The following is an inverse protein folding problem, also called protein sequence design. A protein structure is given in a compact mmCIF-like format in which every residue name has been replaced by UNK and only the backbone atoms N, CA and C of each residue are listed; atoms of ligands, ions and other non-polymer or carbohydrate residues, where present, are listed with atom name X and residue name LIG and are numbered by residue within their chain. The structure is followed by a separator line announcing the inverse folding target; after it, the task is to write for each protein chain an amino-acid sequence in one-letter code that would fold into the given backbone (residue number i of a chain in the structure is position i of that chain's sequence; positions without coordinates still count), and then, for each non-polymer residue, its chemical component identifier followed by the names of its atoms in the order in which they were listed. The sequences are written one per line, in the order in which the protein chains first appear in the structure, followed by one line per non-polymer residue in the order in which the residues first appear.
data_IF_292747486166
#
_entry.id   IF_292747486166
#
_cell.length_a   1.000
_cell.length_b   1.000
_cell.length_c   1.000
_cell.angle_alpha   90.00
_cell.angle_beta   90.00
_cell.angle_gamma   90.00
#
_symmetry.space_group_name_H-M   'P 1'
#
loop_
_entity.id
_entity.type
_entity.pdbx_description
1 polymer ?
#
# COMPACT_ATOMS: atom_id res chain seq x y z
N UNK A 1 17.49 2.52 -31.31
CA UNK A 1 16.35 2.08 -30.80
C UNK A 1 16.33 0.62 -30.82
N UNK A 2 17.07 -0.10 -31.27
CA UNK A 2 16.85 -1.43 -30.89
C UNK A 2 18.03 -2.21 -29.97
N UNK A 3 18.28 -1.79 -29.25
CA UNK A 3 19.19 -1.76 -28.06
C UNK A 3 18.49 -1.45 -26.81
N UNK A 4 17.65 -0.20 -26.89
CA UNK A 4 16.91 0.35 -25.84
C UNK A 4 15.64 -0.36 -25.76
N UNK A 5 15.21 -0.94 -27.11
CA UNK A 5 13.79 -2.19 -27.05
C UNK A 5 14.59 -3.04 -26.38
N UNK A 6 15.91 -3.71 -26.23
CA UNK A 6 15.93 -5.18 -26.05
C UNK A 6 16.20 -5.06 -24.39
N UNK A 7 16.99 -3.81 -24.20
CA UNK A 7 16.97 -3.78 -22.36
C UNK A 7 15.65 -3.53 -22.23
N UNK A 8 14.60 -2.41 -22.22
CA UNK A 8 13.61 -2.56 -21.72
C UNK A 8 12.88 -4.07 -21.32
N UNK A 9 12.84 -4.88 -22.92
CA UNK A 9 12.20 -6.16 -22.73
C UNK A 9 13.42 -6.67 -21.42
N UNK A 10 14.72 -6.99 -21.49
CA UNK A 10 15.37 -7.62 -20.35
C UNK A 10 14.55 -7.07 -19.12
N UNK A 11 14.53 -6.03 -18.64
CA UNK A 11 14.21 -5.67 -17.60
C UNK A 11 12.86 -5.75 -17.08
N UNK A 12 11.51 -6.16 -17.94
CA UNK A 12 10.64 -6.69 -17.86
C UNK A 12 10.57 -7.93 -17.53
N UNK A 13 11.25 -8.89 -17.80
CA UNK A 13 11.62 -10.05 -17.67
C UNK A 13 12.07 -10.24 -16.48
N UNK A 14 12.87 -9.50 -16.01
CA UNK A 14 13.86 -9.52 -14.72
C UNK A 14 12.18 -9.20 -13.28
N UNK A 15 11.66 -8.08 -13.69
CA UNK A 15 10.76 -7.84 -13.20
C UNK A 15 9.68 -9.19 -13.12
N UNK A 16 8.99 -9.77 -13.76
CA UNK A 16 8.53 -10.84 -13.94
C UNK A 16 8.92 -11.92 -13.28
N UNK A 17 10.42 -12.33 -13.18
CA UNK A 17 10.88 -13.03 -12.32
C UNK A 17 11.24 -12.77 -11.02
N UNK A 18 11.22 -11.32 -10.64
CA UNK A 18 10.62 -11.20 -9.30
C UNK A 18 9.26 -11.08 -8.89
N UNK A 19 8.27 -10.95 -9.83
CA UNK A 19 6.99 -11.70 -9.22
C UNK A 19 6.83 -12.67 -8.91
N UNK A 20 7.28 -13.66 -10.03
CA UNK A 20 7.03 -14.78 -9.36
C UNK A 20 8.14 -15.40 -7.94
N UNK A 21 8.83 -14.92 -8.14
CA UNK A 21 10.16 -15.23 -6.62
C UNK A 21 9.23 -14.76 -5.52
N UNK A 22 8.15 -13.96 -5.42
CA UNK A 22 7.63 -13.46 -4.89
C UNK A 22 6.38 -14.21 -3.86
N UNK A 23 5.79 -14.55 -5.55
CA UNK A 23 4.77 -15.93 -4.82
C UNK A 23 5.29 -17.40 -4.38
N UNK A 24 6.58 -17.33 -5.20
CA UNK A 24 7.54 -18.85 -4.45
C UNK A 24 7.85 -18.68 -2.92
N UNK A 25 8.39 -17.15 -2.65
CA UNK A 25 8.55 -17.07 -1.27
C UNK A 25 7.28 -17.03 -0.16
N UNK A 26 6.00 -16.84 -0.67
CA UNK A 26 4.85 -16.03 0.29
C UNK A 26 4.52 -17.25 1.63
N UNK A 27 5.27 -18.57 2.00
CA UNK A 27 4.58 -18.70 2.92
C UNK A 27 6.53 -18.68 3.97
N UNK A 28 7.32 -18.29 3.42
CA UNK A 28 9.02 -17.89 4.36
C UNK A 28 8.46 -16.92 5.39
N UNK A 29 9.11 -17.15 6.61
CA UNK A 29 8.69 -16.58 8.17
C UNK A 29 8.92 -14.79 7.81
N UNK A 30 7.83 -14.67 8.01
CA UNK A 30 8.06 -12.99 8.02
C UNK A 30 9.26 -12.00 9.31
N UNK A 31 9.98 -11.17 8.25
CA UNK A 31 10.94 -10.59 9.67
C UNK A 31 9.83 -9.70 10.78
N UNK A 32 8.96 -9.11 9.75
CA UNK A 32 8.10 -8.42 11.16
C UNK A 32 7.50 -9.41 12.53
N UNK A 33 7.50 -10.73 11.96
CA UNK A 33 7.15 -11.59 13.09
C UNK A 33 7.98 -12.28 13.79
N UNK A 34 9.53 -12.07 13.86
CA UNK A 34 10.44 -12.72 13.92
C UNK A 34 10.86 -11.40 14.58
N UNK A 35 10.56 -10.19 14.87
CA UNK A 35 10.75 -8.98 15.58
C UNK A 35 10.08 -8.91 16.58
N UNK A 36 8.65 -9.49 16.13
CA UNK A 36 7.47 -9.95 17.59
C UNK A 36 7.66 -10.54 18.35
N UNK A 37 8.28 -12.15 17.83
CA UNK A 37 8.72 -12.69 18.69
C UNK A 37 9.58 -12.59 19.57
N UNK A 38 10.93 -11.55 19.55
CA UNK A 38 11.76 -11.60 20.17
C UNK A 38 11.34 -10.54 21.52
N UNK A 39 10.30 -9.54 20.45
CA UNK A 39 9.70 -8.92 21.70
C UNK A 39 8.43 -9.44 22.80
N UNK A 40 8.69 -10.62 22.17
CA UNK A 40 7.18 -11.72 23.25
C UNK A 40 8.58 -12.43 24.18
N UNK A 41 9.54 -12.89 23.77
CA UNK A 41 10.68 -13.56 24.24
C UNK A 41 10.86 -12.24 25.84
N UNK A 42 11.45 -11.08 25.29
CA UNK A 42 12.05 -10.19 26.44
C UNK A 42 10.87 -9.83 27.50
N UNK A 43 9.63 -10.17 26.85
CA UNK A 43 8.80 -10.19 28.16
C UNK A 43 8.67 -11.53 28.99
N UNK A 44 8.60 -12.31 28.13
CA UNK A 44 8.93 -13.57 29.17
C UNK A 44 9.88 -13.63 30.10
N UNK A 45 11.10 -12.94 29.86
CA UNK A 45 12.44 -12.75 30.29
C UNK A 45 11.98 -11.86 31.29
N UNK A 46 11.69 -11.01 31.56
CA UNK A 46 11.36 -9.56 32.24
C UNK A 46 10.48 -10.19 33.25
N UNK A 47 9.46 -10.83 33.18
CA UNK A 47 8.46 -11.70 34.41
C UNK A 47 9.00 -12.62 34.82
N UNK A 48 10.09 -12.93 34.34
CA UNK A 48 10.38 -14.79 34.31
C UNK A 48 8.74 -15.58 34.42
N UNK A 49 8.54 -15.76 33.08
CA UNK A 49 7.43 -16.54 33.03
C UNK A 49 8.22 -17.79 32.31
N UNK A 50 7.57 -19.14 32.64
CA UNK A 50 8.14 -20.39 32.06
C UNK A 50 7.44 -20.71 31.24
N UNK A 51 6.92 -20.58 30.05
CA UNK A 51 6.58 -20.80 28.89
C UNK A 51 5.97 -19.83 28.16
N UNK A 52 6.23 -20.05 26.68
CA UNK A 52 5.15 -19.33 25.80
C UNK A 52 3.85 -19.15 26.25
N UNK A 53 2.92 -19.95 26.34
CA UNK A 53 2.02 -20.28 26.85
C UNK A 53 1.38 -18.92 27.83
N UNK A 54 2.20 -19.11 29.12
CA UNK A 54 1.86 -18.12 29.89
C UNK A 54 2.09 -17.04 29.77
N UNK A 55 3.05 -16.47 28.91
CA UNK A 55 3.28 -14.90 28.25
C UNK A 55 1.84 -14.96 27.47
N UNK A 56 1.46 -15.49 26.42
CA UNK A 56 0.53 -15.42 25.70
C UNK A 56 -0.94 -15.05 26.75
N UNK A 57 -1.24 -15.94 27.83
CA UNK A 57 -1.95 -15.47 29.00
C UNK A 57 -2.05 -13.72 29.73
N UNK A 58 -0.45 -13.73 30.02
CA UNK A 58 -0.21 -12.45 30.76
C UNK A 58 -0.48 -11.16 30.41
N UNK A 59 0.07 -11.40 28.43
CA UNK A 59 -0.62 -10.57 27.62
C UNK A 59 -1.96 -10.03 27.46
N UNK A 60 -2.63 -11.07 26.93
CA UNK A 60 -4.18 -10.96 27.02
C UNK A 60 -4.41 -10.31 28.27
N UNK A 61 -4.50 -10.71 29.87
CA UNK A 61 -4.85 -10.27 30.80
C UNK A 61 -4.28 -8.81 30.77
N UNK A 62 -2.94 -7.87 30.49
CA UNK A 62 -2.17 -6.69 30.23
C UNK A 62 -3.60 -6.13 29.42
N UNK A 63 -3.82 -6.94 28.32
CA UNK A 63 -4.54 -5.79 27.12
C UNK A 63 -6.31 -5.44 27.39
N UNK A 64 -6.69 -6.63 28.61
CA UNK A 64 -8.07 -6.62 28.61
C UNK A 64 -8.41 -6.14 29.66
N UNK A 65 -7.26 -6.52 30.67
CA UNK A 65 -7.48 -5.68 32.50
C UNK A 65 -8.23 -7.03 33.40
N UNK A 66 -8.39 -8.10 32.52
CA UNK A 66 -8.94 -8.97 32.72
C UNK A 66 -8.28 -10.85 32.85
N UNK A 67 -8.41 -11.55 33.49
CA UNK A 67 -8.08 -12.79 33.14
C UNK A 67 -8.58 -14.02 32.50
N UNK A 68 -8.08 -14.74 31.54
CA UNK A 68 -8.34 -15.19 30.69
C UNK A 68 -9.29 -16.48 31.14
N UNK A 69 -10.80 -16.21 31.00
CA UNK A 69 -11.31 -17.40 31.16
C UNK A 69 -11.34 -18.99 30.77
N UNK A 70 -10.57 -19.25 29.46
CA UNK A 70 -10.15 -20.54 28.58
C UNK A 70 -9.35 -20.28 27.53
N UNK A 71 -8.25 -20.91 27.57
CA UNK A 71 -7.57 -21.02 26.59
C UNK A 71 -8.00 -20.39 25.26
N UNK A 72 -8.85 -20.82 24.91
CA UNK A 72 -9.58 -20.04 23.33
C UNK A 72 -9.54 -18.37 23.62
N UNK A 73 -9.52 -18.28 24.55
CA UNK A 73 -9.70 -16.56 25.10
C UNK A 73 -8.45 -15.78 24.91
N UNK A 74 -7.09 -16.02 24.87
CA UNK A 74 -5.68 -15.80 24.40
C UNK A 74 -5.44 -16.31 23.08
N UNK A 75 -5.72 -17.25 22.46
CA UNK A 75 -5.30 -17.77 21.53
C UNK A 75 -5.13 -17.02 20.36
N UNK A 76 -5.87 -15.58 20.23
CA UNK A 76 -5.51 -14.54 19.37
C UNK A 76 -3.81 -14.32 19.62
N UNK A 77 -3.33 -14.13 20.37
CA UNK A 77 -2.10 -13.25 21.16
C UNK A 77 -1.15 -14.52 20.62
N UNK A 78 -1.34 -15.85 20.63
CA UNK A 78 -0.32 -16.56 20.19
C UNK A 78 0.04 -16.38 18.43
N UNK A 79 -1.78 -16.46 17.68
CA UNK A 79 -1.18 -16.48 16.40
C UNK A 79 -1.03 -15.24 16.08
N UNK A 80 -1.23 -13.77 16.98
CA UNK A 80 -0.54 -12.76 16.25
C UNK A 80 0.99 -13.10 16.55
N UNK A 81 1.79 -13.48 17.97
CA UNK A 81 3.26 -13.75 17.86
C UNK A 81 3.89 -14.81 16.57
N UNK A 82 2.77 -15.84 16.26
CA UNK A 82 3.23 -16.98 15.39
C UNK A 82 3.19 -15.92 13.82
N UNK A 83 2.86 -15.45 13.77
CA UNK A 83 1.99 -14.76 12.39
C UNK A 83 1.10 -15.45 11.79
N UNK A 84 -0.02 -16.03 12.41
CA UNK A 84 -1.07 -16.41 11.66
C UNK A 84 -2.08 -16.12 11.64
N UNK A 85 -2.02 -14.61 12.44
CA UNK A 85 -2.92 -13.53 12.01
C UNK A 85 -2.20 -11.94 12.55
N UNK A 86 -2.85 -11.50 12.14
CA UNK A 86 -2.75 -10.07 12.33
C UNK A 86 -3.80 -9.73 13.34
N UNK A 87 -3.83 -8.46 14.24
CA UNK A 87 -4.53 -8.05 15.03
C UNK A 87 -6.03 -7.38 14.07
N UNK A 88 -6.88 -7.48 14.12
CA UNK A 88 -7.86 -6.83 12.98
C UNK A 88 -7.96 -5.64 13.05
N UNK A 89 -7.72 -4.39 14.00
CA UNK A 89 -7.97 -3.34 13.94
C UNK A 89 -6.38 -2.99 14.55
N UNK A 90 -6.60 -0.98 14.55
CA UNK A 90 -5.49 -0.23 15.58
C UNK A 90 -5.55 -0.49 16.54
N UNK A 91 -6.70 -0.49 17.44
CA UNK A 91 -6.96 -0.58 18.89
C UNK A 91 -6.26 -1.72 19.40
N UNK A 92 -6.67 -2.95 18.70
CA UNK A 92 -5.92 -3.95 19.15
C UNK A 92 -4.13 -4.04 18.95
N UNK A 93 -3.80 -3.41 18.00
CA UNK A 93 -2.50 -3.25 17.94
C UNK A 93 -1.63 -2.66 19.18
N UNK A 94 -2.48 -1.18 19.09
CA UNK A 94 -2.08 -0.56 20.50
C UNK A 94 -1.95 -1.03 21.87
N UNK A 95 -3.05 -1.91 21.95
CA UNK A 95 -3.26 -2.72 23.36
C UNK A 95 -1.97 -3.79 23.11
N UNK A 96 -1.76 -3.91 22.13
CA UNK A 96 -0.64 -5.17 22.14
C UNK A 96 0.75 -4.68 22.16
N UNK A 97 0.94 -3.36 21.83
CA UNK A 97 2.02 -2.54 21.74
C UNK A 97 2.13 -2.32 23.56
N UNK A 98 1.08 -1.55 24.10
CA UNK A 98 0.80 -1.30 25.45
C UNK A 98 1.34 -2.78 26.59
N UNK A 99 0.57 -4.08 26.07
CA UNK A 99 1.05 -4.99 26.92
C UNK A 99 2.13 -5.44 26.39
N UNK A 100 3.15 -4.83 25.36
CA UNK A 100 4.67 -5.26 25.52
C UNK A 100 5.43 -4.23 25.73
N UNK A 101 4.91 -3.50 26.39
CA UNK A 101 5.31 -2.52 26.66
C UNK A 101 6.61 -1.49 26.05
N UNK A 102 5.73 -1.57 24.47
CA UNK A 102 7.03 -1.25 23.32
C UNK A 102 7.33 0.42 23.48
N UNK A 103 8.90 0.60 23.39
CA UNK A 103 9.26 1.91 23.24
C UNK A 103 8.50 2.62 22.12
N UNK A 104 8.55 4.04 21.75
CA UNK A 104 7.62 4.94 20.63
C UNK A 104 8.30 4.39 19.70
N UNK A 105 9.40 3.96 19.42
CA UNK A 105 9.78 3.60 17.87
C UNK A 105 9.37 2.23 17.88
N UNK A 106 9.35 1.34 18.64
CA UNK A 106 8.69 -0.05 18.68
C UNK A 106 7.52 -0.28 18.06
N UNK A 107 6.26 0.89 18.55
CA UNK A 107 4.96 0.98 18.43
C UNK A 107 4.74 1.73 17.27
N UNK A 108 5.89 2.37 16.67
CA UNK A 108 5.75 2.70 15.02
C UNK A 108 5.55 1.77 14.61
N UNK A 109 6.95 0.83 14.42
CA UNK A 109 6.98 -0.51 13.71
C UNK A 109 6.16 -1.47 14.15
N UNK A 110 5.56 -1.65 14.88
CA UNK A 110 4.45 -2.53 15.36
C UNK A 110 3.16 -1.86 14.28
N UNK A 111 2.87 -1.01 14.10
CA UNK A 111 2.05 -0.36 13.71
C UNK A 111 2.15 0.19 11.98
N UNK A 112 3.40 0.14 11.66
CA UNK A 112 4.19 0.66 10.21
C UNK A 112 4.25 -0.82 9.56
N UNK A 113 5.20 -1.64 10.18
CA UNK A 113 5.59 -2.80 9.73
C UNK A 113 4.10 -3.97 9.62
N UNK A 114 4.93 -4.60 11.04
CA UNK A 114 3.98 -5.69 11.69
C UNK A 114 2.48 -5.43 10.68
N UNK A 115 1.61 -4.27 10.97
CA UNK A 115 0.35 -4.67 11.06
C UNK A 115 0.24 -3.57 9.32
N UNK A 116 1.05 -3.40 8.99
CA UNK A 116 0.88 -2.74 7.55
C UNK A 116 0.04 -1.29 7.13
N UNK A 117 0.18 -0.48 8.27
CA UNK A 117 -0.42 0.56 8.19
C UNK A 117 0.08 1.98 8.80
N UNK A 118 -0.06 3.08 8.36
CA UNK A 118 0.02 4.45 8.48
C UNK A 118 0.13 4.41 10.57
N UNK A 119 1.34 5.10 10.80
CA UNK A 119 1.46 5.27 12.42
C UNK A 119 0.32 6.14 12.96
N UNK A 120 -0.14 7.06 12.79
CA UNK A 120 -1.76 7.61 12.89
C UNK A 120 -2.70 7.35 12.14
N UNK A 121 -4.33 7.25 12.78
CA UNK A 121 -5.11 7.25 11.94
C UNK A 121 -5.86 8.51 11.98
N UNK A 122 -6.29 9.12 11.54
CA UNK A 122 -7.35 10.30 11.62
C UNK A 122 -8.93 10.05 11.98
N UNK A 123 -9.48 9.66 12.53
CA UNK A 123 -10.84 9.15 12.77
C UNK A 123 -11.89 10.48 13.20
N UNK A 124 -11.65 11.29 13.63
CA UNK A 124 -12.23 12.42 14.05
C UNK A 124 -12.07 13.58 13.12
N UNK A 125 -12.91 15.05 13.57
CA UNK A 125 -12.89 15.68 13.30
C UNK A 125 -11.67 16.97 13.56
N UNK A 126 -11.11 16.87 14.65
CA UNK A 126 -10.57 16.91 15.68
C UNK A 126 -8.80 16.74 14.99
N UNK A 127 -9.10 15.51 14.45
CA UNK A 127 -7.39 14.57 13.88
C UNK A 127 -7.42 15.14 12.78
N UNK A 128 -8.34 15.68 12.16
CA UNK A 128 -8.06 16.51 10.52
C UNK A 128 -7.75 17.87 10.54
N UNK A 129 -7.57 18.27 12.16
CA UNK A 129 -7.45 19.96 11.69
C UNK A 129 -6.19 19.67 12.32
N UNK A 130 -5.18 18.73 13.06
CA UNK A 130 -3.89 18.60 13.02
C UNK A 130 -2.78 19.19 12.20
N UNK A 131 -2.10 19.85 12.96
CA UNK A 131 -0.98 20.54 11.82
C UNK A 131 -0.38 19.31 10.61
N UNK A 132 -0.16 18.19 11.18
CA UNK A 132 0.69 17.55 10.44
C UNK A 132 -0.46 16.77 9.77
N UNK A 133 -1.50 16.53 9.93
CA UNK A 133 -2.76 15.93 8.86
C UNK A 133 -3.28 17.32 7.93
N UNK A 134 -2.68 18.14 8.25
CA UNK A 134 -3.38 19.48 7.23
C UNK A 134 -1.84 19.46 5.96
N UNK A 135 -0.55 19.10 6.49
CA UNK A 135 0.39 18.77 5.82
C UNK A 135 0.04 17.81 4.76
N UNK A 136 0.38 16.86 5.08
CA UNK A 136 -0.10 15.65 4.79
C UNK A 136 -0.97 15.68 3.43
N UNK A 137 -2.12 15.99 3.52
CA UNK A 137 -3.46 16.64 2.64
C UNK A 137 -2.88 17.42 2.01
N UNK A 138 -2.03 18.10 2.36
CA UNK A 138 -1.35 19.81 1.64
C UNK A 138 -0.21 18.68 0.57
N UNK A 139 0.34 18.16 0.82
CA UNK A 139 0.98 17.03 -0.24
C UNK A 139 0.00 16.09 -1.00
N UNK A 140 -0.64 15.70 -0.56
CA UNK A 140 -1.64 14.94 -1.15
C UNK A 140 -2.35 15.45 -2.11
N UNK A 141 -2.76 17.27 -2.32
CA UNK A 141 -3.53 17.90 -2.95
C UNK A 141 -2.57 18.49 -4.02
N UNK A 142 -1.21 19.09 -3.77
CA UNK A 142 -0.39 19.19 -4.43
C UNK A 142 0.10 17.93 -5.51
N UNK A 143 0.04 16.73 -5.22
CA UNK A 143 0.54 15.34 -6.11
C UNK A 143 -0.78 15.67 -6.89
N UNK A 144 -1.82 15.68 -6.74
CA UNK A 144 -3.25 15.57 -7.27
C UNK A 144 -3.13 17.00 -8.43
N UNK A 145 -3.11 18.10 -7.71
CA UNK A 145 -2.51 19.68 -8.93
C UNK A 145 -1.81 18.76 -9.69
N UNK A 146 -0.24 18.89 -9.78
CA UNK A 146 0.80 18.58 -10.51
C UNK A 146 0.36 17.12 -11.60
N UNK A 147 -0.43 16.24 -11.01
CA UNK A 147 -0.86 15.01 -11.89
C UNK A 147 -1.80 15.72 -13.06
N UNK A 148 -2.98 16.89 -12.36
CA UNK A 148 -3.73 17.30 -13.57
C UNK A 148 -3.19 18.35 -14.36
N UNK A 149 -1.78 18.87 -13.86
CA UNK A 149 -0.67 20.09 -15.02
C UNK A 149 -0.66 19.11 -15.79
N UNK A 150 -0.23 17.74 -16.03
CA UNK A 150 0.90 16.99 -16.74
C UNK A 150 -0.25 17.00 -17.81
N UNK A 151 -1.60 16.72 -17.93
CA UNK A 151 -2.81 16.33 -18.52
C UNK A 151 -2.45 17.12 -19.91
N UNK A 152 -2.32 16.86 -21.28
CA UNK A 152 -2.16 17.54 -22.62
C UNK A 152 -4.15 18.11 -23.10
N UNK A 153 -3.92 19.41 -23.57
CA UNK A 153 -5.33 19.26 -23.85
C UNK A 153 -6.03 18.38 -24.81
N UNK A 154 -5.42 17.89 -25.52
CA UNK A 154 -5.60 16.34 -26.40
C UNK A 154 -6.32 16.08 -25.35
N UNK A 155 -5.45 15.35 -24.22
CA UNK A 155 -6.56 14.15 -23.40
C UNK A 155 -7.15 14.72 -22.94
N UNK A 156 -7.45 15.95 -22.46
CA UNK A 156 -8.45 16.49 -22.05
C UNK A 156 -9.85 16.33 -23.04
N UNK A 157 -9.88 17.20 -23.37
CA UNK A 157 -10.70 17.16 -25.12
C UNK A 157 -11.45 15.73 -25.04
N UNK A 158 -10.40 14.68 -25.34
CA UNK A 158 -11.00 12.93 -25.46
C UNK A 158 -11.64 12.95 -24.43
N UNK A 159 -11.54 13.29 -23.30
CA UNK A 159 -12.36 13.27 -22.08
C UNK A 159 -13.76 14.29 -21.96
N UNK A 160 -13.92 15.38 -23.26
CA UNK A 160 -14.41 16.45 -23.15
C UNK A 160 -14.70 17.45 -22.08
N UNK A 161 -13.46 17.60 -21.26
CA UNK A 161 -13.09 18.40 -20.42
C UNK A 161 -12.91 19.48 -21.47
N UNK A 162 -12.92 20.63 -20.55
CA UNK A 162 -12.33 22.18 -20.71
C UNK A 162 -11.24 22.41 -20.05
N UNK A 163 -9.95 23.02 -20.66
CA UNK A 163 -9.03 23.06 -19.17
C UNK A 163 -9.36 23.83 -18.29
N UNK A 164 -10.51 25.38 -18.32
CA UNK A 164 -10.47 25.68 -17.15
C UNK A 164 -10.90 25.13 -16.14
N UNK A 165 -11.75 23.85 -16.10
CA UNK A 165 -12.47 22.87 -15.40
C UNK A 165 -11.70 21.84 -15.07
N UNK A 166 -10.50 21.46 -15.79
CA UNK A 166 -9.64 20.58 -15.48
C UNK A 166 -9.18 19.90 -13.99
N UNK A 167 -8.96 21.25 -13.04
CA UNK A 167 -9.13 20.04 -11.58
C UNK A 167 -10.43 19.51 -10.62
N UNK A 168 -11.71 20.13 -11.23
CA UNK A 168 -13.10 19.90 -10.95
C UNK A 168 -13.11 18.52 -11.41
N UNK A 169 -12.40 17.99 -13.07
CA UNK A 169 -12.50 16.72 -13.04
C UNK A 169 -11.24 15.82 -12.57
N UNK A 170 -10.37 15.80 -11.71
CA UNK A 170 -9.39 15.07 -11.27
C UNK A 170 -9.93 13.65 -11.00
N UNK A 171 -11.14 13.01 -10.43
CA UNK A 171 -11.76 11.52 -10.32
C UNK A 171 -11.62 11.48 -11.23
N UNK A 172 -12.45 12.16 -12.39
CA UNK A 172 -12.56 11.32 -14.08
C UNK A 172 -11.37 11.39 -14.70
N UNK A 173 -10.48 11.87 -14.37
CA UNK A 173 -8.90 11.52 -15.52
C UNK A 173 -7.91 10.25 -14.18
N UNK A 174 -8.33 10.77 -12.80
CA UNK A 174 -7.55 9.68 -12.20
C UNK A 174 -8.02 7.91 -12.82
N UNK A 175 -9.44 8.02 -12.44
CA UNK A 175 -9.93 6.55 -12.54
C UNK A 175 -9.75 6.21 -14.12
N UNK A 176 -9.55 7.25 -15.17
CA UNK A 176 -9.15 7.04 -16.69
C UNK A 176 -8.18 6.11 -17.30
N UNK A 177 -7.17 6.81 -16.12
CA UNK A 177 -5.72 6.35 -15.97
C UNK A 177 -5.79 5.42 -15.06
N UNK A 178 -6.31 4.91 -14.20
CA UNK A 178 -5.81 3.95 -13.13
C UNK A 178 -6.46 2.61 -14.30
N UNK A 179 -7.66 2.52 -14.95
CA UNK A 179 -7.75 1.75 -15.60
C UNK A 179 -6.24 1.44 -16.64
N UNK A 180 -5.39 2.25 -17.26
CA UNK A 180 -4.25 2.07 -17.92
C UNK A 180 -3.16 0.90 -17.21
N UNK A 181 -3.50 0.32 -16.10
CA UNK A 181 -2.48 -0.14 -15.16
C UNK A 181 -3.31 -1.56 -14.51
N UNK A 182 -3.63 -1.88 -15.36
CA UNK A 182 -4.59 -3.11 -14.36
C UNK A 182 -4.77 -4.23 -16.33
N UNK A 183 -5.48 -5.06 -16.43
CA UNK A 183 -5.45 -6.16 -17.17
C UNK A 183 -7.23 -5.95 -16.98
N UNK A 184 -8.55 -5.31 -17.75
CA UNK A 184 -9.65 -5.70 -17.88
C UNK A 184 -10.01 -5.96 -18.97
N UNK A 185 -11.03 -7.29 -19.50
CA UNK A 185 -11.42 -6.99 -20.80
C UNK A 185 -11.68 -5.52 -21.17
N UNK A 186 -11.79 -5.48 -22.49
CA UNK A 186 -12.09 -4.25 -22.61
C UNK A 186 -13.57 -3.97 -23.10
N UNK A 187 -14.73 -5.03 -23.13
CA UNK A 187 -15.96 -4.88 -22.72
C UNK A 187 -16.31 -4.25 -21.27
N UNK A 188 -15.53 -4.66 -19.83
CA UNK A 188 -15.97 -4.32 -18.83
C UNK A 188 -15.24 -2.73 -19.12
N UNK A 189 -14.05 -2.70 -19.60
CA UNK A 189 -13.72 -1.32 -19.14
C UNK A 189 -14.67 -0.23 -20.08
N UNK A 190 -15.32 -0.44 -20.54
CA UNK A 190 -16.38 0.20 -21.33
C UNK A 190 -17.43 0.41 -20.64
N UNK A 191 -17.98 -0.49 -19.90
CA UNK A 191 -19.16 -0.93 -18.98
C UNK A 191 -18.89 -0.03 -17.75
N UNK A 192 -17.71 -0.53 -17.17
CA UNK A 192 -17.23 0.40 -15.70
C UNK A 192 -16.82 1.66 -16.04
N UNK A 193 -16.04 2.01 -17.12
CA UNK A 193 -16.01 3.56 -17.09
C UNK A 193 -17.20 4.82 -17.31
N UNK A 194 -18.32 4.19 -17.91
CA UNK A 194 -19.46 4.43 -17.98
C UNK A 194 -20.51 5.00 -16.60
N UNK A 195 -20.00 3.33 -15.90
CA UNK A 195 -20.51 2.93 -14.18
C UNK A 195 -19.75 3.71 -12.77
N UNK A 196 -18.77 4.28 -13.04
CA UNK A 196 -18.22 4.55 -12.21
C UNK A 196 -17.41 5.80 -11.95
N UNK A 197 -18.04 6.63 -13.23
CA UNK A 197 -18.08 8.43 -13.74
C UNK A 197 -19.16 8.50 -12.80
N UNK A 198 -20.38 7.91 -12.49
CA UNK A 198 -21.18 8.35 -11.82
C UNK A 198 -21.48 7.60 -10.33
N UNK A 199 -20.42 6.59 -9.63
CA UNK A 199 -20.43 5.85 -8.77
C UNK A 199 -20.08 7.06 -7.84
N UNK A 200 -21.29 7.26 -6.41
CA UNK A 200 -21.10 7.72 -5.81
C UNK A 200 -20.27 7.33 -4.23
N UNK A 201 -20.31 5.99 -4.70
CA UNK A 201 -19.33 5.29 -3.62
C UNK A 201 -17.80 5.05 -3.65
N UNK A 202 -17.48 5.22 -4.75
CA UNK A 202 -16.06 5.13 -5.32
C UNK A 202 -15.49 6.76 -5.36
N UNK A 203 -16.31 7.79 -5.54
CA UNK A 203 -16.03 9.10 -4.65
C UNK A 203 -15.72 9.88 -3.84
N UNK A 204 -16.46 9.13 -2.82
CA UNK A 204 -16.36 9.09 -1.47
C UNK A 204 -15.47 8.10 -0.97
N UNK A 205 -14.73 7.33 -1.52
CA UNK A 205 -13.42 6.47 -1.12
C UNK A 205 -11.83 6.96 -1.86
N UNK A 206 -11.92 7.67 -3.04
CA UNK A 206 -10.85 8.74 -2.95
C UNK A 206 -10.61 9.31 -2.60
N UNK A 207 -12.46 10.72 -2.09
CA UNK A 207 -12.14 11.78 -1.64
C UNK A 207 -11.92 11.23 0.06
N UNK A 208 -12.03 10.24 0.69
CA UNK A 208 -11.77 9.78 1.84
C UNK A 208 -10.22 9.40 2.32
N UNK A 209 -9.27 9.05 1.35
CA UNK A 209 -7.95 8.28 1.24
C UNK A 209 -7.25 9.78 0.76
N UNK A 210 -7.55 10.80 -0.37
CA UNK A 210 -6.71 11.97 -0.64
C UNK A 210 -6.99 12.80 0.80
N UNK A 211 -8.22 12.88 1.83
CA UNK A 211 -8.54 13.62 3.17
C UNK A 211 -7.60 12.97 4.00
N UNK A 212 -7.13 11.76 4.01
CA UNK A 212 -6.61 11.06 4.86
C UNK A 212 -7.13 10.48 5.65
N UNK A 213 -8.55 10.56 5.62
CA UNK A 213 -9.58 10.11 6.92
C UNK A 213 -9.82 8.84 7.22
N UNK A 214 -9.39 8.22 8.16
CA UNK A 214 -9.20 7.10 9.00
C UNK A 214 -8.05 6.24 8.60
N UNK A 215 -8.69 4.84 8.77
CA UNK A 215 -7.10 3.93 8.48
C UNK A 215 -7.27 3.61 6.76
N UNK A 216 -5.91 4.01 6.09
CA UNK A 216 -5.51 3.65 4.65
C UNK A 216 -4.48 2.62 4.87
N UNK A 217 -4.58 1.38 4.17
CA UNK A 217 -3.38 0.41 4.32
C UNK A 217 -2.60 1.04 2.75
N UNK A 218 -1.57 0.43 3.74
CA UNK A 218 -0.16 0.94 2.89
C UNK A 218 -0.09 0.81 1.18
N UNK A 219 -0.73 -0.81 0.81
CA UNK A 219 -0.61 -1.12 -0.53
C UNK A 219 -1.62 0.50 -1.15
N UNK A 220 -2.56 0.47 -0.65
CA UNK A 220 -3.78 1.55 -1.13
C UNK A 220 -2.62 2.93 -1.40
N UNK A 221 -2.24 3.47 -0.61
CA UNK A 221 -1.48 4.78 -0.49
C UNK A 221 -0.23 5.02 -1.54
N UNK A 222 0.37 3.55 -1.62
CA UNK A 222 1.57 3.18 -2.65
C UNK A 222 0.95 3.24 -4.23
N UNK A 223 -0.35 2.74 -4.14
CA UNK A 223 -1.06 2.71 -5.56
C UNK A 223 -1.04 4.47 -5.89
N UNK A 224 -1.83 5.58 -4.84
CA UNK A 224 -1.83 6.15 -5.27
C UNK A 224 -0.64 7.68 -5.66
N UNK A 225 0.44 7.04 -4.86
CA UNK A 225 1.71 7.37 -5.17
C UNK A 225 2.31 7.52 -6.34
N UNK A 226 2.20 5.93 -6.78
CA UNK A 226 2.94 5.53 -8.05
C UNK A 226 2.18 6.03 -9.46
N UNK A 227 0.73 6.61 -9.55
CA UNK A 227 0.19 7.15 -10.35
C UNK A 227 0.13 8.30 -10.60
N UNK A 228 -0.04 9.02 -9.10
CA UNK A 228 0.02 10.49 -9.27
C UNK A 228 1.65 10.73 -10.04
N UNK A 229 2.33 10.53 -9.21
CA UNK A 229 3.90 10.66 -9.76
C UNK A 229 4.48 10.38 -10.76
N UNK A 230 3.70 9.27 -11.57
CA UNK A 230 3.66 9.26 -12.89
C UNK A 230 3.86 10.68 -13.77
N UNK A 231 4.46 11.00 -14.76
CA UNK A 231 5.73 9.60 -15.59
C UNK A 231 7.01 9.80 -15.10
N UNK A 232 6.93 11.06 -13.85
CA UNK A 232 8.15 11.24 -13.08
C UNK A 232 8.42 10.78 -11.94
N UNK A 233 8.36 9.16 -11.97
CA UNK A 233 8.69 8.32 -10.57
C UNK A 233 10.32 7.86 -9.96
N UNK A 234 10.65 8.74 -8.81
CA UNK A 234 11.74 8.14 -8.35
C UNK A 234 11.96 7.53 -7.25
N UNK A 235 12.42 6.21 -7.00
CA UNK A 235 12.43 5.77 -5.84
C UNK A 235 12.31 6.76 -4.25
N UNK A 236 13.34 7.23 -4.07
CA UNK A 236 13.63 8.54 -3.08
C UNK A 236 12.55 9.43 -3.20
N UNK A 237 11.96 9.67 -4.26
CA UNK A 237 10.95 10.20 -3.68
C UNK A 237 9.41 9.26 -3.56
N UNK A 238 9.37 8.38 -3.46
CA UNK A 238 8.53 7.62 -3.25
C UNK A 238 8.63 7.20 -1.38
N UNK A 239 9.99 6.92 -1.28
CA UNK A 239 10.38 6.82 0.17
C UNK A 239 10.13 7.45 1.30
N UNK A 240 10.48 8.85 0.14
CA UNK A 240 10.41 10.05 1.02
C UNK A 240 8.62 10.74 1.32
N UNK A 241 7.60 10.51 0.47
CA UNK A 241 6.63 11.01 0.29
C UNK A 241 6.33 9.54 1.80
N UNK A 242 5.94 8.39 1.80
CA UNK A 242 5.73 7.47 2.40
C UNK A 242 5.61 7.59 3.87
N UNK A 243 7.16 7.57 4.14
CA UNK A 243 7.62 8.55 5.48
C UNK A 243 6.88 10.02 5.91
N UNK A 244 6.93 10.71 5.18
CA UNK A 244 6.10 11.54 5.59
C UNK A 244 4.55 11.67 5.86
N UNK A 245 4.07 10.46 5.12
CA UNK A 245 2.86 10.29 5.23
C UNK A 245 2.31 9.14 6.42
N UNK A 246 3.54 8.88 6.67
CA UNK A 246 3.63 7.95 8.44
C UNK A 246 3.43 6.74 8.04
N UNK A 247 4.19 5.57 6.90
CA UNK A 247 4.20 4.78 6.28
C UNK A 247 5.70 4.21 6.57
N UNK A 248 5.74 3.23 6.80
CA UNK A 248 7.07 2.40 6.47
C UNK A 248 7.82 3.23 5.03
N UNK A 249 9.43 3.68 4.55
CA UNK A 249 9.32 3.14 2.85
C UNK A 249 10.02 1.88 2.15
N UNK A 250 9.89 1.86 1.17
CA UNK A 250 10.10 0.91 0.57
C UNK A 250 11.26 0.23 1.13
N UNK A 251 11.51 -1.59 1.19
CA UNK A 251 12.43 -2.25 1.94
C UNK A 251 12.26 -4.00 1.43
N UNK A 252 13.08 -4.24 0.63
CA UNK A 252 13.25 -5.33 0.29
C UNK A 252 12.52 -6.67 0.98
N UNK A 253 12.97 -6.59 2.37
CA UNK A 253 12.63 -7.59 3.45
C UNK A 253 11.43 -7.28 3.69
N UNK A 254 10.32 -6.01 3.51
CA UNK A 254 9.31 -5.98 4.25
C UNK A 254 7.71 -7.04 3.92
N UNK A 255 7.44 -7.34 4.45
CA UNK A 255 5.68 -8.01 4.08
C UNK A 255 4.75 -7.23 4.64
N UNK A 256 4.16 -6.90 3.56
CA UNK A 256 2.87 -7.01 3.90
C UNK A 256 1.76 -7.76 5.08
N UNK A 257 0.58 -7.15 5.66
CA UNK A 257 0.18 -8.13 6.55
C UNK A 257 -0.50 -9.63 6.54
N UNK A 258 -0.05 -10.22 4.70
CA UNK A 258 -0.27 -11.44 4.54
C UNK A 258 0.73 -12.20 4.53
N UNK A 259 1.93 -11.72 4.12
CA UNK A 259 3.28 -12.79 3.94
C UNK A 259 3.84 -11.73 2.63
N UNK A 260 3.13 -11.32 2.43
CA UNK A 260 3.67 -10.83 0.96
C UNK A 260 4.79 -9.86 0.72
N UNK A 261 5.83 -10.00 -0.27
CA UNK A 261 7.00 -9.40 -0.44
C UNK A 261 6.73 -7.87 -1.67
N UNK A 262 5.40 -7.11 -1.47
CA UNK A 262 5.27 -6.38 -3.01
C UNK A 262 6.18 -5.08 -2.72
N UNK A 263 6.93 -4.97 -1.59
CA UNK A 263 8.08 -3.79 -1.39
C UNK A 263 9.10 -4.55 -2.90
N UNK A 264 10.01 -5.29 -2.50
CA UNK A 264 10.61 -6.11 -3.05
C UNK A 264 10.21 -6.01 -5.01
N UNK A 265 9.18 -6.19 -5.28
CA UNK A 265 8.59 -6.20 -6.57
C UNK A 265 8.10 -4.56 -7.35
N UNK A 266 8.11 -3.70 -6.06
CA UNK A 266 7.76 -2.44 -6.50
C UNK A 266 9.48 -1.55 -6.54
N UNK A 267 9.97 -2.10 -5.70
CA UNK A 267 11.67 -1.24 -5.68
C UNK A 267 12.30 -1.89 -7.00
N UNK A 268 12.03 -3.59 -7.53
CA UNK A 268 12.34 -3.66 -8.95
C UNK A 268 11.87 -3.00 -9.69
N UNK A 269 10.38 -2.50 -9.91
CA UNK A 269 9.79 -1.75 -11.02
C UNK A 269 10.32 -0.36 -11.12
N UNK A 270 10.63 0.26 -9.94
CA UNK A 270 10.78 1.33 -10.09
C UNK A 270 12.31 1.54 -10.14
N UNK A 271 13.55 0.81 -9.75
CA UNK A 271 14.71 0.36 -10.65
C UNK A 271 14.42 0.26 -11.45
N UNK A 272 13.97 -0.19 -12.44
CA UNK A 272 13.51 -0.89 -13.99
C UNK A 272 13.32 0.28 -14.72
N UNK A 273 12.29 1.03 -14.07
CA UNK A 273 11.36 2.15 -14.62
C UNK A 273 12.87 3.75 -15.15
N UNK A 274 13.37 3.72 -14.08
CA UNK A 274 14.65 4.50 -13.71
C UNK A 274 15.46 4.53 -15.09
N UNK A 275 15.97 3.05 -15.16
CA UNK A 275 16.45 2.96 -16.44
C UNK A 275 15.92 3.29 -17.97
N UNK A 276 14.43 3.04 -17.91
CA UNK A 276 13.69 3.37 -19.45
C UNK A 276 13.16 4.88 -19.23
N UNK A 277 12.88 5.36 -18.07
CA UNK A 277 12.97 7.00 -18.24
C UNK A 277 13.83 7.47 -19.31
N UNK A 278 12.76 8.40 -19.88
CA UNK A 278 13.36 9.45 -20.99
C UNK A 278 12.79 10.63 -20.43
N UNK A 279 13.63 11.30 -19.87
CA UNK A 279 12.74 12.85 -19.91
C UNK A 279 12.76 14.01 -21.08
N UNK A 280 12.72 13.73 -21.77
CA UNK A 280 12.50 14.09 -23.88
C UNK A 280 11.61 12.77 -23.77
N UNK A 281 11.03 12.37 -23.51
CA UNK A 281 9.47 11.39 -23.98
C UNK A 281 8.99 10.94 -22.61
N UNK A 282 8.75 11.83 -22.47
CA UNK A 282 8.18 11.33 -20.60
C UNK A 282 7.00 10.37 -20.55
N UNK A 283 6.00 11.09 -21.65
CA UNK A 283 4.49 9.80 -22.19
C UNK A 283 4.80 8.55 -22.84
N UNK A 284 5.77 8.09 -23.58
CA UNK A 284 6.42 7.11 -24.09
C UNK A 284 6.79 6.23 -23.09
N UNK A 285 7.72 6.90 -21.75
CA UNK A 285 8.18 6.34 -20.54
C UNK A 285 6.66 5.56 -19.68
N UNK A 286 5.95 6.69 -19.43
CA UNK A 286 4.72 6.54 -18.70
C UNK A 286 4.32 4.76 -19.26
N UNK A 287 3.72 4.93 -20.79
CA UNK A 287 3.34 3.78 -21.16
C UNK A 287 3.55 2.54 -20.69
N UNK A 288 5.21 2.51 -21.38
CA UNK A 288 5.96 1.58 -20.47
C UNK A 288 5.52 0.94 -19.16
N UNK A 289 5.71 1.93 -18.54
CA UNK A 289 4.73 2.02 -16.77
C UNK A 289 3.69 1.00 -16.70
N UNK A 290 2.43 1.83 -17.23
CA UNK A 290 1.78 1.38 -17.69
C UNK A 290 0.86 -0.13 -18.29
N UNK A 291 2.02 -0.68 -19.11
CA UNK A 291 2.10 -2.31 -19.52
C UNK A 291 2.88 -3.10 -18.66
N UNK A 292 3.81 -2.78 -18.29
CA UNK A 292 4.48 -3.73 -16.80
C UNK A 292 3.55 -3.76 -15.99
N UNK A 293 2.89 -2.75 -15.85
CA UNK A 293 1.83 -2.76 -14.62
C UNK A 293 0.93 -3.82 -15.15
N UNK A 294 0.65 -3.41 -15.75
CA UNK A 294 -0.88 -4.51 -16.71
C UNK A 294 -0.24 -6.00 -16.85
N UNK A 295 0.72 -6.09 -17.12
CA UNK A 295 1.18 -7.99 -17.53
C UNK A 295 1.62 -8.15 -16.03
N UNK A 296 2.18 -7.39 -15.05
CA UNK A 296 1.87 -8.11 -13.90
C UNK A 296 0.55 -8.19 -12.70
N UNK A 297 -0.51 -7.25 -13.37
CA UNK A 297 -2.12 -7.75 -12.80
C UNK A 297 -2.23 -8.91 -13.45
N UNK A 298 -1.85 -8.75 -14.82
CA UNK A 298 -2.39 -10.39 -15.27
C UNK A 298 -2.00 -11.41 -14.58
N UNK A 299 -0.48 -11.51 -14.64
CA UNK A 299 0.29 -12.64 -14.56
C UNK A 299 -0.41 -12.91 -12.69
N UNK A 300 -0.57 -11.67 -11.72
CA UNK A 300 -1.08 -11.99 -10.53
C UNK A 300 -2.37 -12.89 -10.31
N UNK A 301 -3.23 -12.30 -11.18
CA UNK A 301 -4.65 -12.58 -11.88
C UNK A 301 -4.65 -14.02 -11.90
N UNK A 302 -3.79 -14.30 -12.81
CA UNK A 302 -3.53 -15.76 -13.37
C UNK A 302 -2.90 -17.07 -12.52
N UNK A 303 -2.50 -16.44 -11.60
CA UNK A 303 -2.10 -16.91 -10.70
C UNK A 303 -2.26 -17.40 -9.26
N UNK A 304 -3.92 -16.34 -9.08
CA UNK A 304 -4.58 -16.49 -7.32
C UNK A 304 -4.11 -15.63 -6.52
N UNK A 305 -3.48 -14.78 -6.98
CA UNK A 305 -2.83 -14.33 -6.01
C UNK A 305 -3.52 -12.40 -5.89
N UNK A 306 -4.63 -12.28 -4.92
CA UNK A 306 -5.19 -10.75 -5.30
C UNK A 306 -4.82 -9.85 -4.61
N UNK A 307 -3.87 -10.65 -3.68
CA UNK A 307 -3.31 -9.31 -2.32
C UNK A 307 -1.92 -8.51 -3.40
N UNK A 308 -1.30 -9.36 -4.37
CA UNK A 308 -0.37 -9.18 -5.21
C UNK A 308 -0.69 -7.75 -6.47
N UNK A 309 -2.12 -8.01 -6.28
CA UNK A 309 -2.38 -7.09 -7.13
C UNK A 309 -2.74 -5.69 -7.16
N UNK A 310 -1.66 -5.10 -6.87
CA UNK A 310 -1.10 -3.77 -6.40
C UNK A 310 -2.31 -2.29 -6.67
N UNK A 311 -1.95 -2.52 -8.52
CA UNK A 311 -2.92 -1.22 -9.38
C UNK A 311 -4.15 -1.95 -8.74
N UNK A 312 -4.80 -2.79 -8.90
CA UNK A 312 -6.17 -3.59 -8.38
C UNK A 312 -6.81 -2.98 -7.91
N UNK A 313 -8.35 -1.92 -7.99
CA UNK A 313 -9.37 -0.87 -7.08
C UNK A 313 -9.92 -2.30 -7.12
N UNK A 314 -10.40 -2.79 -5.70
CA UNK A 314 -11.52 -3.60 -5.81
C UNK A 314 -12.64 -2.80 -6.30
N UNK A 315 -13.41 -1.53 -6.21
CA UNK A 315 -14.31 -0.82 -7.17
C UNK A 315 -14.28 -0.81 -8.18
N UNK A 316 -13.50 -1.65 -8.93
CA UNK A 316 -13.55 -2.16 -10.94
C UNK A 316 -13.99 -3.47 -10.90
N UNK A 317 -14.11 -4.09 -9.65
CA UNK A 317 -14.40 -5.34 -9.60
C UNK A 317 -16.34 -5.52 -9.72
N UNK A 318 -16.96 -5.73 -10.90
CA UNK A 318 -18.50 -5.20 -10.88
C UNK A 318 -19.07 -6.52 -10.36
#
# INVERSE_FOLDING_TARGET
MKIKSDRAQRIREQIMKTAQDCIDEAGQERPEVKWLREKFAYMQEKYALKSRTQTDRFLYERMYGREADTPAAYLKIRYWRTGRYTPVNREQCRRLGEALELSATDRRYLLQGYYDRRDVAYDSPADWDSPECRDQRALLSQLAGEYMDRKTEAELSALKIRPEERHAYFRHVYFTDAFRYVKVPKERIMKSLGKHITSTRYDSELRRQMHLQGEIPRKTMLRHLLILNAPELAREKIDAQLAFLGYLPLCEEHTMAGGERLDRLLIRLLEGYAWVYDPGKPQESGAWLQETCRELDAFFAGRGEPRMRFMHFKALEL
#
